data_IF_331737516968
#
_entry.id   IF_331737516968
#
_cell.length_a   1.000
_cell.length_b   1.000
_cell.length_c   1.000
_cell.angle_alpha   90.00
_cell.angle_beta   90.00
_cell.angle_gamma   90.00
#
_symmetry.space_group_name_H-M   'P 1'
#
loop_
_entity.id
_entity.type
_entity.pdbx_description
1 polymer ?
#
# COMPACT_ATOMS: atom_id res chain seq x y z
N UNK A 1 -24.77 -15.41 -19.80
CA UNK A 1 -23.32 -16.05 -19.24
C UNK A 1 -23.13 -15.04 -18.17
N UNK A 2 -23.57 -15.30 -17.01
CA UNK A 2 -23.31 -13.67 -15.55
C UNK A 2 -22.18 -13.67 -15.15
N UNK A 3 -20.65 -13.63 -15.39
CA UNK A 3 -19.41 -13.81 -14.59
C UNK A 3 -19.26 -12.99 -13.54
N UNK A 4 -20.36 -13.71 -12.71
CA UNK A 4 -20.36 -13.38 -10.95
C UNK A 4 -18.23 -13.04 -10.43
N UNK A 5 -17.90 -12.67 -10.62
CA UNK A 5 -16.46 -12.25 -10.25
C UNK A 5 -16.74 -12.11 -8.68
N UNK A 6 -16.86 -12.83 -8.16
CA UNK A 6 -17.18 -12.46 -6.49
C UNK A 6 -15.91 -12.21 -5.65
N UNK A 7 -14.80 -11.78 -6.26
CA UNK A 7 -14.15 -10.87 -5.44
C UNK A 7 -14.34 -9.44 -5.76
N UNK A 8 -15.03 -8.58 -4.71
CA UNK A 8 -15.05 -7.36 -4.77
C UNK A 8 -13.60 -6.50 -5.04
N UNK A 9 -13.58 -6.42 -6.74
CA UNK A 9 -12.40 -5.16 -6.68
C UNK A 9 -13.04 -4.09 -5.93
N UNK A 10 -12.19 -3.70 -4.85
CA UNK A 10 -12.56 -2.24 -4.23
C UNK A 10 -12.27 -1.31 -5.00
N UNK A 11 -12.90 -0.82 -6.50
CA UNK A 11 -12.81 0.14 -7.01
C UNK A 11 -12.58 1.57 -5.77
N UNK A 12 -11.55 2.31 -5.75
CA UNK A 12 -11.67 3.40 -5.07
C UNK A 12 -11.50 4.34 -6.16
N UNK A 13 -12.55 4.97 -6.14
CA UNK A 13 -12.77 6.28 -7.32
C UNK A 13 -11.53 7.27 -7.37
N UNK A 14 -11.06 7.81 -7.99
CA UNK A 14 -9.48 8.17 -8.73
C UNK A 14 -8.65 7.40 -8.24
N UNK A 15 -8.64 6.30 -8.01
CA UNK A 15 -7.11 5.68 -7.79
C UNK A 15 -7.30 4.71 -8.98
N UNK A 16 -6.04 5.49 -10.14
CA UNK A 16 -5.95 4.32 -11.16
C UNK A 16 -5.08 3.19 -10.91
N UNK A 17 -4.47 2.66 -9.72
CA UNK A 17 -3.90 1.44 -9.30
C UNK A 17 -3.39 1.48 -7.98
N UNK A 18 -3.92 -0.11 -7.55
CA UNK A 18 -3.28 -0.31 -6.00
C UNK A 18 -2.83 -1.72 -5.97
N UNK A 19 -1.56 -1.50 -4.88
CA UNK A 19 -0.04 -2.54 -5.03
C UNK A 19 -0.56 -2.33 -3.71
N UNK A 20 -0.90 -4.06 -3.11
CA UNK A 20 -0.84 -4.73 -1.41
C UNK A 20 0.76 -5.44 -1.89
N UNK A 21 1.03 -4.77 -0.80
CA UNK A 21 2.47 -5.05 -0.32
C UNK A 21 2.46 -6.40 1.14
N UNK A 22 2.79 -7.39 0.88
CA UNK A 22 2.09 -8.35 2.02
C UNK A 22 3.42 -9.14 2.52
N UNK A 23 3.52 -9.97 3.41
CA UNK A 23 4.70 -10.64 3.97
C UNK A 23 4.32 -11.49 4.45
N UNK A 24 5.20 -13.17 4.32
CA UNK A 24 3.99 -14.43 5.53
C UNK A 24 4.65 -14.31 7.02
N UNK A 25 5.97 -13.57 8.00
CA UNK A 25 6.99 -13.54 8.38
C UNK A 25 7.26 -11.91 8.90
N UNK A 26 7.19 -11.56 10.36
CA UNK A 26 7.25 -10.22 10.84
C UNK A 26 8.89 -10.23 10.37
N UNK A 27 9.65 -8.69 10.28
CA UNK A 27 10.83 -8.16 10.52
C UNK A 27 11.56 -8.63 9.10
N UNK A 28 10.33 -9.24 8.30
CA UNK A 28 11.51 -8.69 6.63
C UNK A 28 11.43 -7.63 6.05
N UNK A 29 11.07 -6.66 6.37
CA UNK A 29 10.70 -5.48 5.45
C UNK A 29 10.02 -4.84 4.86
N UNK A 30 9.32 -5.27 5.15
CA UNK A 30 7.58 -5.02 4.38
C UNK A 30 7.72 -3.62 4.24
N UNK A 31 7.57 -3.58 5.43
CA UNK A 31 7.22 -1.58 5.87
C UNK A 31 8.16 -0.79 4.84
N UNK A 32 8.87 -1.02 5.14
CA UNK A 32 10.32 -0.24 4.34
C UNK A 32 10.57 -0.75 3.31
N UNK A 33 9.81 -1.46 2.29
CA UNK A 33 9.57 -2.19 0.91
C UNK A 33 8.99 -1.03 0.48
N UNK A 34 7.34 -0.98 1.32
CA UNK A 34 6.19 0.04 0.95
C UNK A 34 6.48 1.32 0.90
N UNK A 35 7.37 1.83 2.10
CA UNK A 35 7.64 3.42 2.15
C UNK A 35 8.37 3.44 1.35
N UNK A 36 9.39 2.98 0.74
CA UNK A 36 10.49 3.33 -0.75
C UNK A 36 9.38 3.60 -1.90
N UNK A 37 9.07 2.27 -2.48
CA UNK A 37 8.10 2.21 -3.22
C UNK A 37 7.19 3.39 -3.19
N UNK A 38 6.52 3.61 -2.47
CA UNK A 38 5.84 5.11 -2.52
C UNK A 38 6.23 6.17 -2.73
N UNK A 39 7.47 6.62 -2.11
CA UNK A 39 8.43 7.58 -2.58
C UNK A 39 9.15 7.64 -3.51
N UNK A 40 9.75 6.22 -4.49
CA UNK A 40 9.86 6.38 -5.53
C UNK A 40 8.80 6.62 -6.72
N UNK A 41 7.79 6.47 -6.13
CA UNK A 41 6.24 6.90 -7.33
C UNK A 41 6.24 8.37 -6.73
N UNK A 42 6.62 8.52 -5.85
CA UNK A 42 5.87 10.06 -5.79
C UNK A 42 7.20 10.99 -6.56
N UNK A 43 8.67 10.76 -6.32
CA UNK A 43 9.15 11.23 -6.94
C UNK A 43 9.45 10.78 -8.63
N UNK A 44 8.96 10.16 -8.92
CA UNK A 44 8.93 10.01 -10.57
C UNK A 44 7.41 10.55 -10.65
N UNK A 45 6.90 11.52 -10.23
CA UNK A 45 5.61 12.64 -10.14
C UNK A 45 4.28 12.18 -10.44
N UNK A 46 4.01 10.31 -10.11
CA UNK A 46 3.00 9.93 -9.77
C UNK A 46 2.10 10.26 -8.13
N UNK A 47 0.62 10.29 -8.63
CA UNK A 47 0.01 11.20 -7.66
C UNK A 47 -0.23 9.58 -6.57
N UNK A 48 0.59 9.51 -5.31
CA UNK A 48 0.57 8.25 -4.64
C UNK A 48 0.20 8.13 -3.53
N UNK A 49 -0.50 7.49 -3.09
CA UNK A 49 -0.97 7.32 -1.52
C UNK A 49 -0.17 6.02 -1.23
N UNK A 50 -0.13 6.05 0.70
CA UNK A 50 0.39 4.81 1.35
C UNK A 50 -0.46 4.93 2.58
N UNK A 51 -0.89 3.68 2.52
CA UNK A 51 -2.14 2.80 3.86
C UNK A 51 -0.92 2.12 4.44
N UNK A 52 -1.07 1.97 5.89
CA UNK A 52 -0.55 1.24 6.50
C UNK A 52 -1.84 0.43 6.80
N UNK A 53 -2.00 -0.87 6.54
CA UNK A 53 -2.94 -1.99 6.92
C UNK A 53 -2.46 -3.24 7.74
N UNK A 54 -1.15 -2.87 8.65
CA UNK A 54 -0.42 -3.21 9.76
C UNK A 54 -0.97 -3.15 11.26
N UNK A 55 -2.32 -3.71 11.55
CA UNK A 55 -2.91 -3.46 12.61
C UNK A 55 -2.10 -3.44 13.98
N UNK A 56 -0.87 -4.16 14.33
CA UNK A 56 0.04 -4.45 15.11
C UNK A 56 1.11 -3.96 14.99
N UNK A 57 1.61 -3.91 13.93
CA UNK A 57 2.86 -2.86 13.84
C UNK A 57 2.64 -2.00 12.84
N UNK A 58 1.89 -0.78 13.23
CA UNK A 58 1.72 0.17 12.54
C UNK A 58 2.94 1.06 12.55
N UNK A 59 3.86 1.32 11.10
CA UNK A 59 5.41 2.09 11.40
C UNK A 59 5.45 2.82 10.06
N UNK A 60 4.40 3.03 9.04
CA UNK A 60 4.67 3.61 8.35
C UNK A 60 4.48 5.36 8.86
N UNK A 61 3.76 6.05 9.76
CA UNK A 61 3.79 7.06 10.11
C UNK A 61 5.33 7.74 10.82
N UNK A 62 6.26 6.84 11.41
CA UNK A 62 7.29 6.57 12.24
C UNK A 62 8.30 6.81 11.28
N UNK A 63 8.16 6.03 9.63
CA UNK A 63 9.26 5.37 8.69
C UNK A 63 8.41 7.43 7.78
N UNK A 64 7.85 8.11 7.56
CA UNK A 64 7.85 8.80 7.19
C UNK A 64 7.90 10.13 8.15
N UNK A 65 8.40 9.80 9.20
CA UNK A 65 8.06 11.40 10.28
C UNK A 65 6.94 11.55 10.23
N UNK A 66 5.76 11.14 10.12
CA UNK A 66 4.50 11.91 10.50
C UNK A 66 3.78 11.46 12.00
N UNK A 67 3.52 12.54 12.96
CA UNK A 67 3.38 12.29 14.00
C UNK A 67 1.82 11.52 14.20
#
# INVERSE_FOLDING_TARGET
MSNSNEGGQFELEGVRSIIAVASGKGGVGKSTVASNLAVALSVQGRNTGLLDADIYGPSQGVMLGVP
#
